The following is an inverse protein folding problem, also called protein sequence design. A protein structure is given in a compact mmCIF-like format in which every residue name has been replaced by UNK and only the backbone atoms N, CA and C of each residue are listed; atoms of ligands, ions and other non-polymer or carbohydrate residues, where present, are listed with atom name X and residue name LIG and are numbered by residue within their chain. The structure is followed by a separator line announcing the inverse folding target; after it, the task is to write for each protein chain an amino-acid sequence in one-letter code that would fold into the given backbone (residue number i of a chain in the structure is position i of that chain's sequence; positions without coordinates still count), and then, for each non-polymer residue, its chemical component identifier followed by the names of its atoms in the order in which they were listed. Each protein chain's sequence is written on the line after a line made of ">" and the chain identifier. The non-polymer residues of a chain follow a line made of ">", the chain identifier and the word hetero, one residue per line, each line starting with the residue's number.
data_IF_712966818467
#
_entry.id   IF_712966818467
#
_cell.length_a   1.000
_cell.length_b   1.000
_cell.length_c   1.000
_cell.angle_alpha   90.00
_cell.angle_beta   90.00
_cell.angle_gamma   90.00
#
_symmetry.space_group_name_H-M   'P 1'
#
loop_
_entity.id
_entity.type
_entity.pdbx_description
1 polymer ?
#
# COMPACT_ATOMS: atom_id res chain seq x y z
N UNK A 1 20.47 0.18 23.80
CA UNK A 1 19.58 0.32 22.98
C UNK A 1 18.47 -0.30 23.07
N UNK A 2 17.09 0.40 22.90
CA UNK A 2 15.85 -0.87 22.65
C UNK A 2 16.09 -0.66 21.26
N UNK A 3 15.01 -2.17 20.92
CA UNK A 3 14.75 -2.26 19.92
C UNK A 3 13.71 -1.54 18.84
N UNK A 4 14.05 -0.90 17.77
CA UNK A 4 12.48 -0.44 16.86
C UNK A 4 11.73 -1.58 17.23
N UNK A 5 9.87 -0.86 17.15
CA UNK A 5 8.91 -1.42 17.64
C UNK A 5 8.77 -2.46 16.50
N UNK A 6 9.14 -2.32 14.93
CA UNK A 6 9.00 -2.67 14.15
C UNK A 6 9.60 -4.02 13.47
N UNK A 7 10.86 -4.06 14.80
CA UNK A 7 11.53 -5.62 14.68
C UNK A 7 11.13 -6.38 16.10
N UNK A 8 9.92 -5.61 16.48
CA UNK A 8 9.78 -6.61 18.00
C UNK A 8 8.57 -6.85 18.13
N UNK A 9 7.49 -6.11 17.14
CA UNK A 9 6.04 -6.76 16.92
C UNK A 9 5.78 -7.13 15.46
N UNK A 10 5.01 -8.03 15.60
CA UNK A 10 4.69 -8.50 14.06
C UNK A 10 3.17 -7.28 14.00
N UNK A 11 3.03 -7.90 12.39
CA UNK A 11 2.42 -6.31 11.84
C UNK A 11 0.84 -6.35 12.87
N UNK A 12 -0.02 -7.15 12.91
CA UNK A 12 -0.52 -7.46 13.80
C UNK A 12 -1.25 -6.85 14.68
N UNK A 13 -0.08 -6.37 15.48
CA UNK A 13 0.49 -5.90 16.55
C UNK A 13 0.91 -4.44 16.54
N UNK A 14 0.32 -4.27 15.90
CA UNK A 14 1.10 -2.20 15.29
C UNK A 14 -0.24 -1.50 15.36
N UNK A 15 -0.27 -0.82 16.32
CA UNK A 15 -0.97 0.49 16.20
C UNK A 15 -1.27 0.73 14.98
N UNK A 16 -2.54 1.97 14.50
CA UNK A 16 -2.64 2.39 13.27
C UNK A 16 -1.71 3.35 12.93
N UNK A 17 -1.12 3.91 13.70
CA UNK A 17 -0.15 5.56 14.02
C UNK A 17 1.02 4.70 13.50
N UNK A 18 1.55 3.30 14.39
CA UNK A 18 2.66 2.71 13.89
C UNK A 18 3.16 1.93 12.59
N UNK A 19 2.10 0.96 12.29
CA UNK A 19 1.62 0.95 10.80
C UNK A 19 1.50 1.55 9.98
N UNK A 20 1.12 3.17 9.93
CA UNK A 20 1.08 4.28 8.92
C UNK A 20 2.55 4.94 9.02
N UNK A 21 3.29 4.77 9.94
CA UNK A 21 4.64 5.28 10.14
C UNK A 21 5.48 3.98 9.26
N UNK A 22 5.37 3.27 8.73
CA UNK A 22 6.47 2.21 8.13
C UNK A 22 6.15 2.28 6.37
N UNK A 23 5.37 3.46 6.21
CA UNK A 23 5.11 3.91 4.70
C UNK A 23 6.23 4.72 4.37
N UNK A 24 7.21 4.25 3.55
CA UNK A 24 8.38 5.02 2.96
C UNK A 24 8.32 6.04 1.30
N UNK A 25 7.00 6.39 1.46
CA UNK A 25 6.46 7.27 0.68
C UNK A 25 6.54 6.92 -0.89
N UNK A 26 6.27 5.88 -1.30
CA UNK A 26 7.13 4.85 -2.36
C UNK A 26 6.33 5.14 -3.76
N UNK A 27 5.18 5.23 -3.55
CA UNK A 27 3.94 5.61 -4.60
C UNK A 27 3.82 4.36 -5.44
N UNK A 28 3.97 3.07 -4.61
CA UNK A 28 4.06 1.40 -5.49
C UNK A 28 2.46 1.27 -5.52
N UNK A 29 1.86 1.32 -3.87
CA UNK A 29 0.42 1.35 -3.77
C UNK A 29 -0.72 2.35 -4.33
N UNK A 30 0.18 3.23 -5.26
CA UNK A 30 -1.10 4.38 -6.27
C UNK A 30 -0.91 3.82 -7.68
N UNK A 31 0.28 3.08 -7.69
CA UNK A 31 0.07 2.68 -9.07
C UNK A 31 -0.98 1.31 -9.63
N UNK A 32 -1.55 1.66 -10.56
CA UNK A 32 -2.73 0.93 -11.54
C UNK A 32 -1.96 -0.64 -11.89
N UNK A 33 -2.86 -1.37 -11.30
CA UNK A 33 -2.83 -2.67 -11.98
C UNK A 33 -3.32 -3.53 -12.72
N UNK A 34 -2.78 -4.20 -13.44
CA UNK A 34 -3.64 -4.99 -14.50
C UNK A 34 -3.89 -6.38 -14.16
N UNK A 35 -4.89 -7.21 -13.70
CA UNK A 35 -5.29 -8.70 -13.73
C UNK A 35 -4.84 -9.04 -14.82
N UNK A 36 -4.04 -10.06 -15.74
CA UNK A 36 -4.15 -10.87 -17.05
C UNK A 36 -5.35 -11.97 -16.68
N UNK A 37 -5.88 -12.03 -17.42
CA UNK A 37 -7.15 -13.12 -17.66
C UNK A 37 -7.05 -14.54 -17.60
N UNK A 38 -5.80 -15.25 -18.18
CA UNK A 38 -5.58 -16.58 -18.49
C UNK A 38 -4.67 -16.84 -16.92
N UNK A 39 -4.08 -15.84 -16.65
CA UNK A 39 -3.19 -16.54 -15.99
C UNK A 39 -3.49 -15.86 -14.29
N UNK A 40 -3.97 -14.72 -14.03
CA UNK A 40 -4.93 -14.35 -13.27
C UNK A 40 -3.66 -13.71 -12.42
N UNK A 41 -2.41 -13.16 -13.10
CA UNK A 41 -1.07 -12.31 -12.33
C UNK A 41 -1.39 -11.16 -12.88
N UNK A 42 -1.18 -10.65 -11.64
CA UNK A 42 -1.26 -9.14 -11.37
C UNK A 42 0.30 -8.15 -11.34
N UNK A 43 0.22 -7.52 -12.41
CA UNK A 43 1.05 -6.41 -12.52
C UNK A 43 0.91 -5.52 -12.36
N UNK A 44 2.24 -4.17 -11.82
CA UNK A 44 2.04 -2.92 -11.80
C UNK A 44 1.94 -2.31 -12.79
N UNK A 45 1.57 -1.50 -13.17
CA UNK A 45 1.97 -0.25 -14.40
C UNK A 45 2.74 0.59 -14.11
N UNK A 46 3.32 1.78 -14.88
CA UNK A 46 3.83 3.23 -14.60
C UNK A 46 3.12 4.16 -14.61
N UNK A 47 2.10 3.62 -14.42
CA UNK A 47 0.88 5.04 -14.28
C UNK A 47 -0.14 4.99 -12.96
N UNK A 48 0.11 6.08 -12.16
CA UNK A 48 -0.41 6.09 -11.06
C UNK A 48 -1.97 6.84 -10.81
N UNK A 49 -2.54 6.36 -9.84
CA UNK A 49 -3.64 7.28 -9.85
C UNK A 49 -3.97 8.75 -9.59
N UNK A 50 -5.37 9.05 -9.96
CA UNK A 50 -5.41 10.94 -9.98
C UNK A 50 -5.30 11.53 -9.03
N UNK A 51 -5.17 11.18 -7.46
CA UNK A 51 -4.51 11.20 -6.12
C UNK A 51 -3.21 11.42 -5.53
N UNK A 52 -2.38 10.52 -6.57
CA UNK A 52 -0.95 10.33 -6.47
C UNK A 52 -0.36 11.63 -7.16
N UNK A 53 0.99 12.60 -6.08
CA UNK A 53 1.56 13.74 -6.44
C UNK A 53 2.67 13.06 -6.59
N UNK A 54 3.58 13.03 -7.70
CA UNK A 54 4.77 12.52 -7.89
C UNK A 54 5.72 13.15 -7.46
N UNK A 55 5.68 14.39 -7.59
CA UNK A 55 6.69 15.39 -7.14
C UNK A 55 6.84 15.41 -5.40
N UNK A 56 5.75 15.05 -5.10
CA UNK A 56 5.93 15.01 -3.17
C UNK A 56 5.65 13.56 -2.80
N UNK A 57 5.62 12.43 -3.82
CA UNK A 57 5.67 11.27 -3.74
C UNK A 57 4.24 10.83 -2.58
N UNK A 58 3.40 11.38 -2.64
CA UNK A 58 2.30 11.28 -1.51
C UNK A 58 1.36 10.81 -1.82
N UNK A 59 0.17 10.73 -1.82
CA UNK A 59 -1.13 10.83 -1.86
C UNK A 59 -1.94 12.16 -1.37
N UNK A 60 -2.81 12.94 -2.26
CA UNK A 60 -2.88 14.22 -2.09
C UNK A 60 -4.26 14.51 -1.31
N UNK A 61 -5.01 13.17 -1.18
CA UNK A 61 -6.41 12.89 -0.71
C UNK A 61 -6.85 11.36 0.48
N UNK A 62 -5.23 11.38 1.49
CA UNK A 62 -5.33 9.71 1.64
C UNK A 62 -6.42 9.23 2.81
N UNK A 63 -7.31 10.26 3.16
CA UNK A 63 -7.97 10.21 3.96
C UNK A 63 -9.60 9.89 3.31
N UNK A 64 -9.79 10.53 2.23
CA UNK A 64 -10.87 10.14 1.55
C UNK A 64 -10.52 9.31 0.05
N UNK A 65 -9.11 8.93 0.14
CA UNK A 65 -8.96 8.15 -1.46
C UNK A 65 -10.27 7.41 -1.86
N UNK A 66 -10.70 6.25 -1.15
CA UNK A 66 -11.67 5.57 -1.48
C UNK A 66 -12.90 5.78 -2.24
N UNK A 67 -13.25 7.51 -1.63
CA UNK A 67 -14.44 8.14 -2.56
C UNK A 67 -14.53 8.45 -3.81
N UNK A 68 -12.78 9.11 -3.90
CA UNK A 68 -12.39 9.45 -5.25
C UNK A 68 -11.93 8.69 -6.53
N UNK A 69 -11.53 7.57 -5.44
CA UNK A 69 -10.80 6.08 -6.58
C UNK A 69 -11.59 4.76 -6.22
N UNK A 70 -12.64 4.19 -6.13
CA UNK A 70 -12.93 3.44 -5.47
C UNK A 70 -12.42 1.70 -5.57
N UNK A 71 -11.08 1.94 -6.54
CA UNK A 71 -10.40 0.56 -6.83
C UNK A 71 -9.07 0.67 -5.65
N UNK A 72 -8.76 1.75 -4.82
CA UNK A 72 -8.00 2.29 -4.50
C UNK A 72 -8.02 1.47 -3.12
N UNK A 73 -7.02 0.33 -2.92
CA UNK A 73 -6.64 -0.83 -1.83
C UNK A 73 -6.20 0.34 -0.86
N UNK A 74 -6.45 0.29 0.13
CA UNK A 74 -6.01 0.40 1.90
C UNK A 74 -5.55 -0.51 2.30
N UNK A 75 -3.58 -0.39 1.97
CA UNK A 75 -3.25 -1.62 2.93
C UNK A 75 -2.93 -1.67 4.42
N UNK A 76 -3.42 -2.59 5.06
CA UNK A 76 -3.37 -2.86 6.41
C UNK A 76 -2.70 -4.07 6.62
N UNK A 77 -2.36 -4.44 8.07
CA UNK A 77 -1.58 -5.53 8.30
C UNK A 77 -2.67 -6.63 7.99
N UNK A 78 -3.74 -6.16 8.07
CA UNK A 78 -4.77 -7.69 8.05
C UNK A 78 -5.12 -8.25 6.36
N UNK A 79 -4.32 -7.44 5.71
CA UNK A 79 -4.97 -7.49 3.67
C UNK A 79 -3.65 -7.80 2.75
N UNK A 80 -2.76 -7.63 3.69
CA UNK A 80 -1.58 -7.55 2.71
C UNK A 80 -1.07 -8.87 2.11
N UNK A 81 -1.64 -9.92 3.28
CA UNK A 81 -0.79 -11.18 2.92
C UNK A 81 -1.90 -12.20 1.81
N UNK A 82 -2.80 -10.88 1.83
CA UNK A 82 -4.14 -11.61 0.95
C UNK A 82 -4.10 -11.18 -0.59
N UNK A 83 -3.31 -10.09 -0.89
CA UNK A 83 -2.94 -9.04 -2.32
C UNK A 83 -1.74 -10.12 -2.49
N UNK A 84 -2.53 -10.66 -3.63
CA UNK A 84 -1.52 -11.92 -4.78
C UNK A 84 0.12 -10.48 -5.28
N UNK A 85 -0.71 -9.88 -5.18
CA UNK A 85 0.91 -8.88 -6.10
C UNK A 85 1.80 -8.35 -5.15
N UNK A 86 1.45 -8.70 -3.26
CA UNK A 86 2.33 -8.29 -2.80
C UNK A 86 3.43 -9.06 -2.33
N UNK A 87 4.96 -8.94 -2.01
CA UNK A 87 6.22 -9.69 -2.00
C UNK A 87 5.74 -10.38 -0.92
N UNK A 88 5.84 -11.71 -0.32
CA UNK A 88 5.89 -12.51 0.76
C UNK A 88 7.03 -12.41 1.30
N UNK A 89 7.90 -11.42 1.64
CA UNK A 89 8.99 -11.27 2.08
C UNK A 89 10.45 -10.48 1.49
#
# INVERSE_FOLDING_TARGET
>A
MERPFWQTKRLEQMTRQEWESLCDGCGLCCLVRFEDEDSGEVMPTRVHCKLFDPDRCTCTDYANRKAQVPDCIKLTPWNIETLKWMPLS
#
